data_IF_178793571503
#
_entry.id   IF_178793571503
#
_cell.length_a   1.000
_cell.length_b   1.000
_cell.length_c   1.000
_cell.angle_alpha   90.00
_cell.angle_beta   90.00
_cell.angle_gamma   90.00
#
_symmetry.space_group_name_H-M   'P 1'
#
loop_
_entity.id
_entity.type
_entity.pdbx_description
1 polymer ?
#
# COMPACT_ATOMS: atom_id res chain seq x y z
N UNK A 1 24.49 -24.93 29.91
CA UNK A 1 24.73 -26.11 29.25
C UNK A 1 24.25 -27.16 28.71
N UNK A 2 23.37 -27.92 29.64
CA UNK A 2 22.22 -29.10 29.63
C UNK A 2 21.41 -28.64 28.73
N UNK A 3 20.59 -27.45 28.25
CA UNK A 3 19.54 -27.36 27.16
C UNK A 3 19.91 -27.72 25.72
N UNK A 4 21.55 -27.79 25.61
CA UNK A 4 21.97 -27.68 23.87
C UNK A 4 21.57 -29.16 23.85
N UNK A 5 22.26 -30.38 24.68
CA UNK A 5 22.10 -31.66 24.22
C UNK A 5 20.28 -32.11 24.49
N UNK A 6 19.65 -31.80 25.22
CA UNK A 6 18.62 -32.46 24.50
C UNK A 6 17.89 -32.20 23.03
N UNK A 7 17.94 -30.98 22.76
CA UNK A 7 17.61 -31.00 20.84
C UNK A 7 18.51 -31.52 20.09
N UNK A 8 19.93 -32.12 20.28
CA UNK A 8 20.23 -33.16 19.75
C UNK A 8 19.65 -34.16 20.03
N UNK A 9 19.39 -34.78 20.59
CA UNK A 9 18.61 -36.25 21.07
C UNK A 9 17.35 -36.31 20.10
N UNK A 10 16.52 -35.59 20.63
CA UNK A 10 15.10 -35.46 19.96
C UNK A 10 15.60 -35.08 17.79
N UNK A 11 16.53 -34.58 17.31
CA UNK A 11 16.81 -34.43 16.28
C UNK A 11 16.87 -35.74 15.47
N UNK A 12 17.77 -36.87 16.78
CA UNK A 12 18.17 -38.19 16.10
C UNK A 12 16.96 -39.03 16.24
N UNK A 13 16.32 -39.47 17.12
CA UNK A 13 15.09 -40.17 17.47
C UNK A 13 13.98 -39.76 16.17
N UNK A 14 14.19 -38.86 15.44
CA UNK A 14 12.80 -38.61 14.18
C UNK A 14 13.85 -39.20 13.44
N UNK A 15 14.87 -39.45 13.18
CA UNK A 15 15.32 -39.27 12.04
C UNK A 15 15.44 -41.27 11.47
N UNK A 16 15.53 -41.93 12.53
CA UNK A 16 15.38 -43.42 12.67
C UNK A 16 13.71 -44.39 12.14
N UNK A 17 12.55 -43.08 12.69
CA UNK A 17 11.38 -43.63 12.26
C UNK A 17 10.59 -43.56 10.50
N UNK A 18 11.70 -42.86 9.57
CA UNK A 18 10.77 -42.33 8.78
C UNK A 18 11.19 -43.77 7.93
N UNK A 19 12.44 -44.72 8.15
CA UNK A 19 12.54 -45.58 6.63
C UNK A 19 12.17 -47.30 7.24
N UNK A 20 11.04 -47.34 8.14
CA UNK A 20 10.58 -48.41 8.16
C UNK A 20 8.66 -48.30 7.53
N UNK A 21 8.55 -48.19 6.39
CA UNK A 21 7.24 -48.52 5.66
C UNK A 21 7.03 -49.16 4.52
N UNK A 22 7.57 -50.30 4.01
CA UNK A 22 7.58 -51.15 2.66
C UNK A 22 6.31 -51.03 1.87
N UNK A 23 6.47 -51.07 0.74
CA UNK A 23 6.70 -52.33 -0.25
C UNK A 23 4.70 -52.89 -0.03
N UNK A 24 4.41 -53.38 -1.65
CA UNK A 24 3.38 -54.05 -1.95
C UNK A 24 2.08 -53.42 -3.30
N UNK A 25 2.94 -53.79 -4.22
CA UNK A 25 2.18 -54.90 -5.27
C UNK A 25 0.68 -54.78 -5.75
N UNK A 26 0.63 -54.74 -6.92
CA UNK A 26 -0.66 -55.44 -8.07
C UNK A 26 -1.40 -54.26 -8.95
N UNK A 27 -0.85 -54.69 -9.96
CA UNK A 27 -2.07 -54.28 -11.04
C UNK A 27 -2.49 -56.15 -11.43
N UNK A 28 -3.67 -56.45 -12.45
CA UNK A 28 -4.22 -55.50 -13.64
C UNK A 28 -6.02 -55.54 -13.91
N UNK A 29 -6.65 -54.81 -15.17
CA UNK A 29 -7.26 -55.47 -16.16
C UNK A 29 -7.86 -54.88 -16.72
N UNK A 30 -8.39 -54.60 -18.26
CA UNK A 30 -9.41 -55.29 -18.93
C UNK A 30 -10.49 -53.73 -18.70
N UNK A 31 -10.84 -53.84 -20.09
CA UNK A 31 -11.92 -53.08 -21.07
C UNK A 31 -12.91 -54.08 -21.36
N UNK A 32 -13.74 -53.78 -21.75
CA UNK A 32 -14.15 -52.47 -23.04
C UNK A 32 -16.05 -52.04 -23.19
N UNK A 33 -16.50 -50.71 -24.03
CA UNK A 33 -17.79 -51.10 -24.96
C UNK A 33 -19.11 -50.19 -24.17
N UNK A 34 -19.53 -49.50 -25.03
CA UNK A 34 -20.11 -49.34 -26.10
C UNK A 34 -20.61 -48.37 -26.91
N UNK A 35 -20.82 -48.46 -28.33
CA UNK A 35 -21.64 -47.30 -28.74
C UNK A 35 -22.58 -47.51 -29.36
N UNK A 36 -24.17 -46.03 -29.49
CA UNK A 36 -24.87 -46.01 -30.16
C UNK A 36 -24.51 -45.51 -31.01
N UNK A 37 -24.93 -46.09 -32.33
CA UNK A 37 -25.28 -45.10 -33.52
C UNK A 37 -27.20 -44.18 -33.67
N UNK A 38 -27.86 -43.46 -34.14
CA UNK A 38 -29.08 -43.03 -34.83
C UNK A 38 -28.71 -42.69 -36.02
N UNK A 39 -29.93 -43.46 -36.57
CA UNK A 39 -29.66 -43.46 -38.01
C UNK A 39 -31.30 -43.06 -38.46
N UNK A 40 -31.47 -41.77 -38.91
CA UNK A 40 -32.69 -41.27 -39.73
C UNK A 40 -31.98 -40.08 -40.43
N UNK A 41 -32.45 -40.43 -41.99
CA UNK A 41 -32.50 -39.21 -43.47
C UNK A 41 -31.18 -40.00 -44.22
N UNK A 42 -31.64 -41.21 -44.67
CA UNK A 42 -31.77 -41.31 -46.33
C UNK A 42 -32.54 -40.45 -47.01
N UNK A 43 -32.26 -39.74 -47.85
CA UNK A 43 -33.21 -39.77 -48.80
C UNK A 43 -33.74 -38.29 -49.58
N UNK A 44 -32.29 -37.91 -50.57
CA UNK A 44 -32.51 -37.18 -51.52
C UNK A 44 -31.41 -37.19 -52.92
N UNK A 45 -31.34 -38.42 -53.39
CA UNK A 45 -30.66 -38.30 -53.82
C UNK A 45 -31.31 -37.61 -55.58
N UNK A 46 -30.01 -37.25 -56.36
CA UNK A 46 -29.69 -36.82 -57.45
C UNK A 46 -30.82 -35.74 -58.34
N UNK A 47 -30.45 -34.86 -58.23
CA UNK A 47 -30.32 -34.21 -59.67
C UNK A 47 -29.67 -32.14 -59.26
N UNK A 48 -27.96 -32.62 -60.15
CA UNK A 48 -27.72 -31.71 -60.41
C UNK A 48 -26.30 -32.08 -60.71
N UNK A 49 -25.80 -33.29 -61.48
CA UNK A 49 -24.97 -33.42 -62.14
C UNK A 49 -24.63 -32.27 -63.26
N UNK A 50 -23.67 -31.49 -63.49
CA UNK A 50 -23.52 -30.43 -64.81
C UNK A 50 -23.43 -29.29 -64.15
N UNK A 51 -22.18 -28.84 -63.19
CA UNK A 51 -21.06 -27.61 -63.42
C UNK A 51 -19.63 -27.94 -63.10
N UNK A 52 -18.98 -27.04 -63.94
CA UNK A 52 -17.85 -26.90 -63.87
C UNK A 52 -17.03 -26.81 -62.74
N UNK A 53 -15.94 -27.78 -61.93
CA UNK A 53 -15.32 -27.66 -60.65
C UNK A 53 -14.08 -26.11 -60.97
N UNK A 54 -14.57 -25.03 -61.55
CA UNK A 54 -13.50 -23.94 -61.21
C UNK A 54 -14.03 -22.94 -60.55
N UNK A 55 -13.11 -22.28 -59.55
CA UNK A 55 -13.57 -21.57 -58.52
C UNK A 55 -14.88 -22.22 -57.10
N UNK A 56 -13.97 -23.01 -56.58
CA UNK A 56 -13.85 -23.01 -55.29
C UNK A 56 -12.49 -22.78 -54.39
N UNK A 57 -12.32 -21.49 -54.78
CA UNK A 57 -11.52 -21.13 -53.30
C UNK A 57 -11.82 -20.51 -52.52
N UNK A 58 -12.19 -21.40 -50.92
CA UNK A 58 -12.79 -21.14 -49.62
C UNK A 58 -11.70 -19.75 -49.32
N UNK A 59 -12.87 -18.90 -48.21
CA UNK A 59 -12.53 -17.47 -48.10
C UNK A 59 -11.16 -18.00 -47.43
N UNK A 60 -10.26 -16.52 -47.63
CA UNK A 60 -8.58 -16.73 -46.96
C UNK A 60 -8.46 -17.26 -45.39
N UNK A 61 -8.03 -18.44 -44.93
CA UNK A 61 -7.71 -18.74 -43.87
C UNK A 61 -7.06 -16.86 -43.20
N UNK A 62 -8.15 -16.83 -41.24
CA UNK A 62 -7.75 -15.05 -40.84
C UNK A 62 -6.33 -15.54 -40.56
N UNK A 63 -5.55 -14.34 -40.99
CA UNK A 63 -4.41 -14.04 -40.82
C UNK A 63 -3.62 -14.11 -39.19
N UNK A 64 -2.90 -15.06 -38.66
CA UNK A 64 -2.58 -15.35 -36.79
C UNK A 64 -2.41 -13.23 -36.91
N UNK A 65 -3.61 -12.94 -35.97
CA UNK A 65 -3.81 -12.02 -35.31
C UNK A 65 -2.13 -11.99 -34.81
N UNK A 66 -1.25 -10.82 -34.76
CA UNK A 66 -0.40 -10.58 -34.25
C UNK A 66 0.10 -10.79 -33.04
N UNK A 67 0.52 -11.27 -31.95
CA UNK A 67 1.02 -11.63 -30.93
C UNK A 67 -0.01 -9.88 -30.18
N UNK A 68 -0.46 -10.13 -29.22
CA UNK A 68 -0.67 -9.21 -28.19
C UNK A 68 0.43 -8.92 -27.33
N UNK A 69 1.16 -7.37 -27.51
CA UNK A 69 1.82 -6.47 -26.61
C UNK A 69 1.84 -7.16 -25.47
N UNK A 70 2.88 -8.03 -24.49
CA UNK A 70 2.97 -8.82 -23.59
C UNK A 70 2.05 -7.43 -22.60
N UNK A 71 1.54 -7.83 -21.53
CA UNK A 71 0.48 -6.86 -20.37
C UNK A 71 1.18 -6.37 -19.50
N UNK A 72 1.26 -5.16 -19.27
CA UNK A 72 2.27 -3.96 -18.27
C UNK A 72 1.66 -4.82 -17.03
N UNK A 73 2.24 -4.71 -16.31
CA UNK A 73 2.40 -4.92 -14.49
C UNK A 73 1.25 -4.50 -13.70
N UNK A 74 0.91 -3.34 -14.26
CA UNK A 74 -0.05 -2.20 -13.72
C UNK A 74 -1.45 -2.88 -13.73
N UNK A 75 -1.24 -3.27 -15.29
CA UNK A 75 -2.95 -4.11 -16.32
C UNK A 75 -3.04 -4.85 -15.14
N UNK A 76 -2.05 -5.62 -14.51
CA UNK A 76 -2.76 -7.15 -14.60
C UNK A 76 -2.78 -7.68 -12.77
N UNK A 77 -2.39 -6.61 -12.14
CA UNK A 77 -1.65 -6.33 -10.78
C UNK A 77 -2.85 -7.12 -10.04
N UNK A 78 -2.46 -7.98 -9.56
CA UNK A 78 -3.62 -8.86 -8.83
C UNK A 78 -3.51 -8.24 -6.99
N UNK A 79 -3.77 -7.12 -6.83
CA UNK A 79 -4.02 -6.26 -5.49
C UNK A 79 -5.10 -5.44 -6.22
N UNK A 80 -5.06 -4.43 -4.73
CA UNK A 80 -6.46 -3.49 -4.71
C UNK A 80 -6.03 -2.10 -5.31
N UNK A 81 -4.87 -1.65 -5.63
CA UNK A 81 -3.94 -0.78 -5.60
C UNK A 81 -4.61 0.16 -6.84
N UNK A 82 -5.03 1.28 -7.00
CA UNK A 82 -5.32 2.31 -8.57
C UNK A 82 -3.82 2.55 -9.12
N UNK A 83 -3.55 2.40 -10.50
CA UNK A 83 -2.68 2.59 -11.08
C UNK A 83 -2.99 3.77 -12.04
N UNK A 84 -2.09 5.12 -12.23
CA UNK A 84 -2.48 5.69 -13.25
C UNK A 84 -1.18 6.33 -13.82
N UNK A 85 -1.35 6.60 -14.63
CA UNK A 85 0.34 7.38 -15.47
C UNK A 85 0.80 6.14 -16.28
N UNK A 86 0.21 4.90 -16.59
CA UNK A 86 1.11 3.62 -16.91
C UNK A 86 1.62 3.24 -15.87
N UNK A 87 0.81 3.24 -14.81
CA UNK A 87 1.71 2.60 -13.31
C UNK A 87 2.73 3.57 -12.70
N UNK A 88 2.95 4.64 -13.11
CA UNK A 88 3.90 5.80 -12.55
C UNK A 88 3.40 6.28 -11.42
N UNK A 89 2.15 6.24 -10.83
CA UNK A 89 1.56 6.90 -10.32
C UNK A 89 0.47 5.51 -9.63
N UNK A 90 0.67 5.09 -8.28
CA UNK A 90 0.08 3.92 -7.36
C UNK A 90 -0.48 4.67 -5.99
N UNK A 91 -1.76 4.38 -6.31
CA UNK A 91 -2.42 4.83 -5.01
C UNK A 91 -3.01 3.71 -4.50
N UNK A 92 -4.01 3.78 -3.12
CA UNK A 92 -4.46 3.03 -2.33
C UNK A 92 -6.00 2.80 -2.95
N UNK A 93 -6.92 2.15 -2.00
CA UNK A 93 -8.29 1.57 -3.06
C UNK A 93 -8.62 2.71 -2.43
N UNK A 94 -8.92 3.06 -1.36
CA UNK A 94 -10.03 4.11 -1.08
C UNK A 94 -9.28 5.63 -0.77
N UNK A 95 -9.95 7.01 -1.99
CA UNK A 95 -9.29 8.08 -2.02
C UNK A 95 -9.95 8.68 -0.47
N UNK A 96 -10.81 8.21 -0.15
CA UNK A 96 -11.67 9.33 0.75
C UNK A 96 -11.10 9.76 1.85
N UNK A 97 -10.07 9.04 2.51
CA UNK A 97 -9.09 9.81 3.62
C UNK A 97 -7.97 10.85 2.71
N UNK A 98 -7.47 10.76 1.84
CA UNK A 98 -6.70 11.42 0.95
C UNK A 98 -7.49 13.21 0.76
N UNK A 99 -8.72 12.42 0.01
CA UNK A 99 -9.81 13.71 -0.49
C UNK A 99 -10.37 14.77 0.88
N UNK A 100 -10.14 13.86 1.92
CA UNK A 100 -10.75 14.31 3.81
C UNK A 100 -9.12 15.12 3.90
N UNK A 101 -7.93 14.90 3.95
CA UNK A 101 -6.65 15.22 4.10
C UNK A 101 -6.57 16.51 3.36
N UNK A 102 -7.02 16.40 1.99
CA UNK A 102 -6.54 17.47 0.36
C UNK A 102 -7.70 18.75 1.26
N UNK A 103 -8.43 18.18 1.45
CA UNK A 103 -9.92 19.15 1.86
C UNK A 103 -9.50 19.99 2.71
N UNK A 104 -9.08 19.80 4.39
CA UNK A 104 -8.61 20.28 5.25
C UNK A 104 -7.82 21.12 5.15
N UNK A 105 -6.47 20.71 4.37
CA UNK A 105 -5.67 22.21 3.65
C UNK A 105 -6.09 23.22 3.52
N UNK A 106 -6.92 22.73 2.32
CA UNK A 106 -7.28 23.80 1.45
C UNK A 106 -8.38 24.82 2.07
N UNK A 107 -9.04 23.99 3.26
CA UNK A 107 -10.20 25.02 3.28
C UNK A 107 -9.01 25.89 4.84
N UNK A 108 -8.68 25.48 5.61
CA UNK A 108 -7.88 26.02 6.09
C UNK A 108 -6.94 27.26 5.85
N UNK A 109 -6.40 27.20 4.77
CA UNK A 109 -5.93 27.93 3.59
C UNK A 109 -7.00 29.12 3.35
N UNK A 110 -7.67 28.88 2.41
CA UNK A 110 -9.06 29.51 2.27
C UNK A 110 -9.70 30.22 3.95
N UNK A 111 -9.75 29.77 4.64
CA UNK A 111 -10.19 30.28 5.66
C UNK A 111 -8.99 31.51 6.34
N UNK A 112 -7.96 30.71 6.33
CA UNK A 112 -6.64 32.15 6.83
C UNK A 112 -6.50 33.20 5.93
N UNK A 113 -6.38 32.92 4.64
CA UNK A 113 -6.28 33.78 3.50
C UNK A 113 -7.47 35.04 3.69
N UNK A 114 -8.81 34.38 3.59
CA UNK A 114 -10.12 35.38 3.73
C UNK A 114 -10.24 36.45 4.66
N UNK A 115 -10.17 35.17 6.08
CA UNK A 115 -10.60 35.94 7.57
C UNK A 115 -9.57 36.28 8.50
N UNK A 116 -8.42 35.42 8.45
CA UNK A 116 -7.29 35.62 9.15
C UNK A 116 -6.11 36.98 9.57
N UNK A 117 -5.74 37.11 7.81
CA UNK A 117 -4.67 37.64 7.50
C UNK A 117 -5.30 39.94 7.27
N UNK A 118 -4.43 40.20 7.81
CA UNK A 118 -4.42 41.50 7.99
C UNK A 118 -4.02 42.46 7.13
N UNK A 119 -5.61 42.93 6.69
CA UNK A 119 -5.06 43.96 5.38
C UNK A 119 -4.72 45.19 5.63
N UNK A 120 -4.56 45.43 6.56
CA UNK A 120 -4.38 47.03 6.53
C UNK A 120 -2.63 47.76 6.23
N UNK A 121 -1.78 46.64 5.87
CA UNK A 121 -0.63 47.27 4.66
C UNK A 121 -0.24 45.76 3.79
N UNK A 122 0.41 46.45 2.99
CA UNK A 122 0.83 45.31 1.55
C UNK A 122 1.53 44.23 2.54
N UNK A 123 2.67 44.37 3.31
CA UNK A 123 3.46 43.31 4.18
C UNK A 123 3.10 42.82 5.22
N UNK A 124 1.81 43.40 5.59
CA UNK A 124 0.97 42.52 6.39
C UNK A 124 -0.04 41.23 5.91
N UNK A 125 -0.11 41.69 4.44
CA UNK A 125 -0.39 40.41 3.80
C UNK A 125 0.36 39.73 3.25
N UNK A 126 1.14 40.19 2.21
CA UNK A 126 2.47 39.33 1.50
C UNK A 126 3.09 38.67 2.23
N UNK A 127 3.54 39.35 3.07
CA UNK A 127 4.77 37.78 3.60
C UNK A 127 3.91 36.97 4.67
N UNK A 128 2.86 36.78 5.38
CA UNK A 128 1.93 35.83 5.82
C UNK A 128 1.25 35.17 4.71
N UNK A 129 0.89 35.72 3.62
CA UNK A 129 0.11 34.65 2.71
C UNK A 129 0.93 34.15 1.81
N UNK A 130 2.28 35.17 1.12
CA UNK A 130 3.02 33.95 0.72
C UNK A 130 3.52 32.85 1.35
N UNK A 131 3.91 32.75 2.45
CA UNK A 131 4.71 32.13 3.86
C UNK A 131 3.41 30.70 3.69
N UNK A 132 2.33 31.35 3.81
CA UNK A 132 1.03 30.25 3.92
C UNK A 132 1.16 29.55 3.08
N UNK A 133 1.20 30.04 1.89
CA UNK A 133 1.17 29.34 0.16
C UNK A 133 2.24 28.46 0.14
N UNK A 134 3.29 28.94 0.51
CA UNK A 134 4.55 28.00 0.62
C UNK A 134 4.46 27.02 1.32
N UNK A 135 4.03 27.06 2.20
CA UNK A 135 4.25 25.64 3.61
C UNK A 135 2.64 24.95 3.17
N UNK A 136 1.72 25.11 2.22
CA UNK A 136 0.55 24.77 2.10
C UNK A 136 1.22 23.74 0.72
N UNK A 137 1.94 24.67 -0.07
CA UNK A 137 2.47 24.31 -1.27
C UNK A 137 3.44 22.50 -1.06
N UNK A 138 4.28 23.13 -0.05
CA UNK A 138 5.17 21.70 0.45
C UNK A 138 4.35 20.57 1.21
N UNK A 139 3.49 20.82 2.45
CA UNK A 139 2.44 19.84 2.95
C UNK A 139 1.46 18.94 1.56
N UNK A 140 1.12 19.84 0.77
CA UNK A 140 -0.01 19.06 -0.45
C UNK A 140 1.08 18.32 -1.38
N UNK A 141 2.21 18.57 -1.35
CA UNK A 141 3.29 18.17 -2.42
C UNK A 141 4.11 16.72 -2.08
N UNK A 142 4.06 16.62 -0.40
CA UNK A 142 4.69 15.54 0.40
C UNK A 142 3.32 14.63 0.37
N UNK A 143 1.81 15.27 0.76
CA UNK A 143 0.85 14.11 0.77
C UNK A 143 0.64 13.35 -0.71
N UNK A 144 0.71 14.37 -1.27
CA UNK A 144 0.69 14.00 -2.50
C UNK A 144 1.66 12.66 -2.88
N UNK A 145 2.71 13.18 -2.71
CA UNK A 145 3.74 11.95 -2.83
C UNK A 145 4.30 10.84 -2.36
N UNK A 146 3.23 10.92 -0.80
CA UNK A 146 3.26 9.98 -0.03
C UNK A 146 1.91 8.54 -0.48
N UNK A 147 0.93 9.33 -1.15
CA UNK A 147 -0.41 8.90 -1.07
C UNK A 147 -0.51 8.09 -2.75
N UNK A 148 0.37 8.43 -3.62
CA UNK A 148 0.76 8.20 -5.36
C UNK A 148 2.13 7.14 -5.11
N UNK A 149 3.16 7.46 -3.81
CA UNK A 149 4.69 6.49 -4.87
C UNK A 149 4.08 4.96 -3.97
N UNK A 150 4.93 4.12 -4.53
CA UNK A 150 4.82 2.96 -4.37
C UNK A 150 5.50 2.59 -3.23
N UNK A 151 4.50 1.88 -1.99
CA UNK A 151 5.29 1.60 -0.67
C UNK A 151 6.53 1.12 -0.43
N UNK A 152 6.71 -0.22 -1.72
CA UNK A 152 7.52 -0.97 -1.55
C UNK A 152 6.78 -2.15 -1.60
N UNK A 153 5.52 -2.47 -2.68
CA UNK A 153 5.22 -3.57 -2.82
C UNK A 153 5.72 -4.56 -3.03
N UNK A 154 5.62 -5.87 -2.64
CA UNK A 154 6.32 -7.08 -2.80
C UNK A 154 5.73 -7.34 -4.24
N UNK A 155 6.18 -8.13 -5.20
CA UNK A 155 5.50 -9.14 -6.08
C UNK A 155 5.20 -10.12 -5.82
N UNK A 156 3.94 -10.76 -6.06
CA UNK A 156 3.40 -12.25 -5.90
C UNK A 156 4.24 -13.36 -6.38
N UNK A 157 4.42 -14.56 -6.26
CA UNK A 157 4.75 -15.71 -6.80
C UNK A 157 3.62 -16.76 -7.35
N UNK A 158 4.01 -16.09 -9.35
CA UNK A 158 2.47 -16.61 -10.13
C UNK A 158 2.78 -17.86 -10.04
N UNK A 159 4.02 -18.49 -10.05
CA UNK A 159 4.35 -19.67 -10.41
C UNK A 159 3.69 -20.55 -9.38
N UNK A 160 2.25 -21.56 -10.08
CA UNK A 160 1.83 -22.60 -9.63
C UNK A 160 2.87 -23.65 -9.05
N UNK A 161 2.94 -23.72 -7.68
CA UNK A 161 4.04 -24.86 -7.44
C UNK A 161 3.70 -26.19 -8.19
N UNK A 162 4.62 -26.13 -9.22
CA UNK A 162 4.79 -27.66 -10.32
C UNK A 162 5.17 -28.45 -8.87
N UNK A 163 3.85 -29.44 -9.49
CA UNK A 163 4.00 -30.79 -8.33
C UNK A 163 5.24 -31.55 -8.08
N UNK A 164 5.63 -31.17 -6.77
CA UNK A 164 6.71 -32.05 -6.13
C UNK A 164 8.22 -31.06 -6.00
N UNK A 165 7.85 -29.85 -5.18
CA UNK A 165 8.61 -29.68 -3.94
C UNK A 165 7.79 -29.55 -2.78
N UNK A 166 7.72 -30.73 -2.39
CA UNK A 166 7.02 -30.74 -0.86
C UNK A 166 7.40 -29.35 -0.09
N UNK A 167 6.78 -28.64 0.20
CA UNK A 167 7.23 -27.57 1.36
C UNK A 167 6.40 -26.30 1.38
N UNK A 168 5.60 -26.44 1.02
CA UNK A 168 4.34 -25.42 1.19
C UNK A 168 4.69 -24.28 3.12
N UNK A 169 5.27 -25.44 3.45
CA UNK A 169 5.55 -25.38 5.06
C UNK A 169 7.39 -25.47 5.44
N UNK A 170 8.24 -25.64 4.15
CA UNK A 170 9.57 -25.35 4.58
C UNK A 170 9.84 -24.26 5.42
N UNK A 171 10.60 -24.18 6.73
CA UNK A 171 10.66 -23.04 7.35
C UNK A 171 12.28 -22.40 6.28
N UNK A 172 12.03 -21.33 5.26
CA UNK A 172 12.88 -20.91 5.08
C UNK A 172 13.43 -19.48 5.93
N UNK A 173 15.06 -20.17 6.07
CA UNK A 173 15.42 -19.65 6.96
C UNK A 173 16.49 -18.22 6.28
N UNK A 174 16.68 -17.42 6.51
CA UNK A 174 17.69 -16.10 5.94
C UNK A 174 18.81 -15.42 7.26
N UNK A 175 20.06 -15.56 7.24
CA UNK A 175 20.57 -15.17 8.00
C UNK A 175 21.39 -13.45 8.36
N UNK A 176 20.42 -13.28 8.79
CA UNK A 176 20.50 -11.61 8.92
C UNK A 176 20.73 -11.53 10.29
N UNK A 177 22.15 -11.58 10.45
CA UNK A 177 23.10 -11.33 12.24
C UNK A 177 22.03 -12.29 12.94
N UNK A 178 22.07 -13.55 12.48
CA UNK A 178 20.87 -14.56 13.11
C UNK A 178 20.18 -15.45 12.05
N UNK A 179 19.76 -16.84 12.40
CA UNK A 179 18.69 -17.47 11.70
C UNK A 179 17.56 -16.75 12.04
N UNK A 180 16.84 -16.04 10.76
CA UNK A 180 15.31 -15.62 11.19
C UNK A 180 14.29 -16.80 10.19
N UNK A 181 13.62 -17.41 10.74
CA UNK A 181 12.11 -17.71 10.32
C UNK A 181 11.24 -16.63 9.32
N UNK A 182 11.83 -17.00 8.19
CA UNK A 182 10.15 -16.46 6.98
C UNK A 182 8.96 -16.73 7.70
N UNK A 183 8.06 -15.53 7.49
CA UNK A 183 6.91 -16.01 7.43
C UNK A 183 6.36 -16.05 5.93
N UNK A 184 5.64 -17.43 5.96
CA UNK A 184 4.97 -17.55 4.56
C UNK A 184 3.72 -16.48 4.60
N UNK A 185 3.13 -16.05 3.65
CA UNK A 185 1.63 -15.79 3.36
C UNK A 185 1.17 -16.06 2.21
N UNK A 186 -0.30 -16.30 2.89
CA UNK A 186 -0.76 -17.30 2.03
C UNK A 186 -1.16 -16.93 0.65
N UNK A 187 -2.00 -15.30 0.62
CA UNK A 187 -2.46 -14.83 -0.09
C UNK A 187 -1.56 -14.20 -1.50
N UNK A 188 -0.05 -13.96 -1.20
CA UNK A 188 1.13 -13.74 -2.18
C UNK A 188 1.75 -14.58 -2.95
N UNK A 189 1.78 -15.82 -1.81
CA UNK A 189 2.46 -16.90 -2.26
C UNK A 189 3.99 -16.80 -2.01
N UNK A 190 4.47 -15.94 -1.03
CA UNK A 190 5.75 -15.55 -0.44
C UNK A 190 6.01 -15.81 0.65
N UNK A 191 7.48 -16.44 0.74
CA UNK A 191 7.85 -16.28 1.86
C UNK A 191 8.03 -14.86 2.09
N UNK A 192 7.44 -13.84 3.65
CA UNK A 192 8.18 -12.65 3.96
C UNK A 192 9.31 -12.30 4.14
N UNK A 193 10.19 -10.72 3.04
CA UNK A 193 11.30 -10.17 4.30
C UNK A 193 11.17 -9.92 5.46
N UNK A 194 12.47 -10.23 5.77
CA UNK A 194 12.19 -9.67 6.94
C UNK A 194 11.59 -8.18 7.52
N UNK A 195 11.08 -7.74 8.38
CA UNK A 195 9.82 -6.66 8.57
C UNK A 195 8.70 -6.86 7.48
N UNK A 196 8.47 -7.41 6.34
CA UNK A 196 7.35 -6.99 5.44
C UNK A 196 6.06 -7.67 6.12
N UNK A 197 5.11 -6.75 5.85
CA UNK A 197 3.89 -7.53 6.13
C UNK A 197 2.84 -7.45 5.08
N UNK A 198 1.80 -8.42 4.86
CA UNK A 198 0.76 -8.16 3.91
C UNK A 198 -0.43 -6.84 4.69
N UNK A 199 -0.83 -6.02 4.05
CA UNK A 199 -1.86 -5.50 4.08
C UNK A 199 -2.97 -5.75 3.28
N UNK A 200 -3.77 -6.20 4.66
CA UNK A 200 -5.66 -7.12 3.72
C UNK A 200 -6.28 -5.44 2.99
N UNK A 201 -6.17 -4.68 3.21
CA UNK A 201 -6.79 -2.77 2.91
C UNK A 201 -6.56 -3.10 1.59
N UNK A 202 -4.98 -3.11 1.18
CA UNK A 202 -4.35 -2.96 -0.48
C UNK A 202 -4.23 -4.15 -0.96
N UNK A 203 -4.34 -5.23 -0.14
CA UNK A 203 -4.31 -6.76 -0.54
C UNK A 203 -2.55 -6.81 -1.67
N UNK A 204 -1.23 -6.21 -0.67
CA UNK A 204 -0.43 -6.33 -0.94
C UNK A 204 0.38 -6.74 0.43
N UNK A 205 1.53 -7.39 -0.23
CA UNK A 205 2.69 -7.77 1.38
C UNK A 205 3.34 -6.13 0.53
N UNK A 206 4.08 -5.54 1.49
CA UNK A 206 5.08 -3.79 1.76
C UNK A 206 6.19 -4.50 2.59
N UNK A 207 7.00 -4.15 1.84
CA UNK A 207 8.39 -4.36 2.33
C UNK A 207 8.68 -3.05 3.58
N UNK A 208 9.74 -3.41 4.59
CA UNK A 208 9.45 -2.89 6.01
C UNK A 208 8.04 -1.79 6.34
N UNK A 209 6.48 -2.90 6.17
CA UNK A 209 5.55 -2.26 6.29
C UNK A 209 5.58 -1.27 8.22
N UNK A 210 5.11 -0.38 7.61
CA UNK A 210 4.78 0.37 8.65
C UNK A 210 3.43 0.51 9.38
N UNK A 211 3.09 0.87 8.41
CA UNK A 211 1.27 0.59 8.12
C UNK A 211 0.16 1.10 6.96
N UNK A 212 -1.05 0.73 7.40
CA UNK A 212 -1.42 1.19 6.39
C UNK A 212 -2.58 2.32 6.65
N UNK A 213 -2.13 3.70 6.15
CA UNK A 213 -3.09 5.38 6.57
C UNK A 213 -4.10 5.55 6.31
N UNK A 214 -5.59 5.51 6.89
CA UNK A 214 -6.72 5.67 6.20
C UNK A 214 -6.37 7.37 5.38
N UNK A 215 -5.68 8.69 6.44
CA UNK A 215 -5.42 9.69 5.93
C UNK A 215 -5.06 10.13 4.66
N UNK A 216 -3.91 9.05 4.24
CA UNK A 216 -3.10 9.20 3.09
C UNK A 216 -3.96 8.18 1.96
N UNK A 217 -4.54 7.63 2.53
CA UNK A 217 -5.50 6.52 1.40
C UNK A 217 -3.83 5.34 1.24
N UNK A 218 -3.21 5.45 1.69
CA UNK A 218 -2.11 4.35 1.10
C UNK A 218 -0.94 3.54 2.34
N UNK A 219 -0.22 2.48 2.09
CA UNK A 219 0.13 2.19 2.90
C UNK A 219 1.41 2.68 2.90
N UNK A 220 2.23 2.64 4.24
CA UNK A 220 3.31 3.52 4.87
C UNK A 220 4.71 2.21 4.61
N UNK A 221 5.92 2.31 3.71
CA UNK A 221 6.58 1.20 3.71
C UNK A 221 8.20 1.88 3.41
N UNK A 222 9.16 0.78 3.37
CA UNK A 222 10.04 1.56 2.94
C UNK A 222 10.09 2.37 1.67
N UNK A 223 9.79 2.59 0.47
CA UNK A 223 9.99 3.38 -0.57
C UNK A 223 9.33 4.82 -0.47
N UNK A 224 7.92 5.01 0.20
CA UNK A 224 7.04 6.48 0.41
C UNK A 224 7.62 6.85 1.91
N UNK A 225 8.04 6.10 3.06
CA UNK A 225 8.14 6.71 4.55
C UNK A 225 9.12 8.00 4.63
N UNK A 226 9.92 8.26 3.74
CA UNK A 226 10.29 10.00 3.39
C UNK A 226 9.76 11.03 3.22
N UNK A 227 8.62 10.70 2.22
CA UNK A 227 7.48 11.47 1.72
C UNK A 227 6.31 11.85 3.19
N UNK A 228 6.63 10.63 3.57
CA UNK A 228 5.11 10.55 5.18
C UNK A 228 6.33 11.19 5.61
N UNK A 229 7.64 11.47 6.44
CA UNK A 229 8.06 11.75 7.13
C UNK A 229 7.93 13.39 6.95
N UNK A 230 8.21 13.51 5.01
CA UNK A 230 8.20 15.47 4.80
C UNK A 230 6.71 15.84 5.18
N UNK A 231 5.73 14.74 5.28
CA UNK A 231 3.81 15.42 5.01
C UNK A 231 4.02 15.77 7.05
N UNK A 232 4.36 14.81 7.72
CA UNK A 232 4.18 14.76 8.96
C UNK A 232 4.85 16.76 9.72
N UNK A 233 5.93 16.40 9.00
CA UNK A 233 6.87 17.92 9.10
C UNK A 233 6.20 19.33 8.74
N UNK A 234 6.08 19.22 7.39
CA UNK A 234 5.36 20.27 6.48
C UNK A 234 3.91 20.65 7.04
N UNK A 235 2.72 19.59 7.26
CA UNK A 235 1.73 19.90 7.43
C UNK A 235 1.61 20.67 9.56
N UNK A 236 2.69 19.79 10.41
CA UNK A 236 2.49 20.72 11.52
C UNK A 236 3.23 21.83 11.33
N UNK A 237 4.10 22.24 10.36
CA UNK A 237 4.26 23.54 10.32
C UNK A 237 3.51 24.40 9.82
N UNK A 238 2.65 24.21 8.63
CA UNK A 238 1.83 24.91 8.37
C UNK A 238 0.32 24.94 9.57
N UNK A 239 0.00 24.12 10.00
CA UNK A 239 -0.78 24.16 11.12
C UNK A 239 -0.29 25.18 12.62
N UNK A 240 1.03 25.00 12.57
CA UNK A 240 1.43 26.21 14.06
C UNK A 240 1.42 27.60 13.25
N UNK A 241 1.94 27.38 12.11
CA UNK A 241 1.80 28.84 11.77
C UNK A 241 0.31 29.40 11.76
N UNK A 242 -0.49 28.56 11.07
CA UNK A 242 -2.42 28.94 11.22
C UNK A 242 -2.76 29.34 12.66
N UNK A 243 -2.15 28.44 13.40
CA UNK A 243 -2.44 28.58 14.82
C UNK A 243 -2.10 29.98 15.59
N UNK A 244 -0.62 30.50 15.09
CA UNK A 244 -0.18 31.72 15.59
C UNK A 244 -0.60 32.76 15.03
N UNK A 245 -1.19 32.81 13.89
CA UNK A 245 -1.82 34.06 13.53
C UNK A 245 -3.11 34.46 13.87
N UNK A 246 -4.22 33.18 14.12
CA UNK A 246 -5.09 33.03 14.01
C UNK A 246 -5.31 33.72 15.95
N UNK A 247 -4.78 33.10 16.60
CA UNK A 247 -4.39 33.49 17.88
C UNK A 247 -4.36 34.74 18.34
N UNK A 248 -2.85 35.55 17.55
CA UNK A 248 -2.53 36.78 17.30
C UNK A 248 -3.84 37.60 16.89
N UNK A 249 -4.89 37.60 16.10
CA UNK A 249 -5.86 37.65 15.67
C UNK A 249 -7.00 38.30 17.01
N UNK A 250 -7.17 36.75 17.52
CA UNK A 250 -8.00 37.03 18.33
C UNK A 250 -7.73 37.68 19.52
N UNK A 251 -5.91 37.98 20.19
CA UNK A 251 -5.63 38.56 20.78
C UNK A 251 -5.63 40.35 20.25
N UNK A 252 -5.21 40.42 19.51
CA UNK A 252 -5.52 41.77 19.07
C UNK A 252 -6.77 42.58 19.30
N UNK A 253 -7.84 41.80 18.61
CA UNK A 253 -9.27 42.45 18.62
C UNK A 253 -9.85 42.64 20.27
N UNK A 254 -8.73 41.23 21.06
CA UNK A 254 -9.14 41.16 22.34
C UNK A 254 -8.92 42.10 22.87
N UNK A 255 -7.67 43.05 22.87
CA UNK A 255 -7.18 44.15 23.42
C UNK A 255 -8.14 45.19 22.90
N UNK A 256 -8.50 45.51 21.73
CA UNK A 256 -8.99 46.83 21.34
C UNK A 256 -10.31 46.66 21.29
N UNK A 257 -11.25 45.87 22.06
CA UNK A 257 -12.53 45.81 22.40
C UNK A 257 -12.78 45.49 23.53
N UNK A 258 -12.07 45.44 24.60
CA UNK A 258 -11.63 44.87 26.14
C UNK A 258 -13.01 43.92 25.91
N UNK A 259 -13.25 43.37 25.55
CA UNK A 259 -14.15 41.99 25.05
C UNK A 259 -14.37 40.69 25.77
N UNK A 260 -14.77 40.31 26.16
CA UNK A 260 -14.76 38.35 26.83
C UNK A 260 -14.49 37.47 25.87
N UNK A 261 -13.88 36.95 26.10
CA UNK A 261 -13.59 35.57 24.98
C UNK A 261 -14.81 34.90 24.35
N UNK A 262 -15.90 34.99 25.06
CA UNK A 262 -17.34 34.41 24.70
C UNK A 262 -17.81 35.14 23.82
N UNK A 263 -17.54 36.87 23.93
CA UNK A 263 -18.11 37.84 23.10
C UNK A 263 -17.55 37.60 21.77
N UNK A 264 -16.00 37.77 21.95
CA UNK A 264 -15.31 37.61 20.54
C UNK A 264 -16.00 36.12 19.84
N UNK A 265 -15.91 35.00 20.63
CA UNK A 265 -16.32 33.63 20.07
C UNK A 265 -17.20 33.74 19.27
N UNK A 266 -18.42 34.16 19.74
CA UNK A 266 -19.83 34.48 18.37
C UNK A 266 -19.50 35.91 17.34
N UNK A 267 -18.43 37.06 17.55
CA UNK A 267 -18.04 37.46 16.66
C UNK A 267 -16.71 37.49 15.54
N UNK A 268 -16.19 36.33 15.86
CA UNK A 268 -15.07 35.77 15.49
C UNK A 268 -15.47 34.24 15.23
N UNK A 269 -16.03 33.86 15.33
CA UNK A 269 -16.47 32.09 14.87
C UNK A 269 -15.66 31.34 13.81
N UNK A 270 -15.53 32.14 13.04
CA UNK A 270 -13.91 31.30 11.91
C UNK A 270 -12.67 30.98 12.80
N UNK A 271 -12.14 32.34 13.65
CA UNK A 271 -11.01 32.24 14.18
C UNK A 271 -10.75 31.22 15.18
N UNK A 272 -11.88 31.00 16.03
CA UNK A 272 -12.27 30.04 17.08
C UNK A 272 -12.00 28.78 16.47
N UNK A 273 -13.00 28.94 15.44
CA UNK A 273 -12.90 27.14 14.80
C UNK A 273 -11.25 26.97 14.05
N UNK A 274 -10.90 27.58 13.57
CA UNK A 274 -9.84 27.30 12.84
C UNK A 274 -8.20 27.30 14.05
N UNK A 275 -8.49 27.97 15.03
CA UNK A 275 -7.47 28.18 15.95
C UNK A 275 -7.58 26.19 16.89
N UNK A 276 -8.88 26.09 16.78
CA UNK A 276 -9.38 24.76 17.74
C UNK A 276 -9.05 23.38 16.29
N UNK A 277 -9.07 23.45 15.96
CA UNK A 277 -8.69 22.64 14.44
C UNK A 277 -7.08 22.30 14.35
N UNK A 278 -6.60 23.83 14.34
CA UNK A 278 -5.22 23.69 14.07
C UNK A 278 -4.53 22.98 15.28
N UNK A 279 -5.28 23.73 16.85
CA UNK A 279 -4.35 23.15 17.99
C UNK A 279 -4.90 21.70 18.02
N UNK A 280 -5.90 21.17 17.85
CA UNK A 280 -5.97 19.73 17.88
C UNK A 280 -5.42 18.83 16.91
N UNK A 281 -5.05 19.18 15.36
CA UNK A 281 -4.19 18.84 14.29
C UNK A 281 -2.42 19.01 15.01
N UNK A 282 -2.18 20.35 15.59
CA UNK A 282 -0.96 20.43 15.99
C UNK A 282 -0.36 19.41 17.24
N UNK A 283 -1.52 18.88 18.22
CA UNK A 283 -0.89 17.56 19.02
C UNK A 283 -0.76 16.53 18.19
N UNK A 284 -1.66 15.99 17.64
CA UNK A 284 -2.09 14.40 16.77
C UNK A 284 -0.53 14.47 16.24
N UNK A 285 -0.64 15.85 14.92
CA UNK A 285 0.81 15.35 13.97
C UNK A 285 2.25 15.43 14.99
N UNK A 286 1.90 16.52 16.21
CA UNK A 286 3.32 16.24 17.27
C UNK A 286 3.44 15.06 17.65
N UNK A 287 2.66 14.06 18.77
CA UNK A 287 2.95 13.21 19.10
C UNK A 287 2.86 12.09 18.29
N UNK A 288 2.42 11.72 17.05
CA UNK A 288 2.98 11.38 15.94
C UNK A 288 4.31 11.05 15.15
N UNK A 289 4.67 12.52 15.18
CA UNK A 289 5.98 12.54 14.87
C UNK A 289 6.81 12.24 15.85
N UNK A 290 6.91 12.48 17.00
CA UNK A 290 7.41 12.02 18.03
C UNK A 290 7.49 10.81 18.07
N UNK A 291 6.31 10.24 18.41
CA UNK A 291 6.49 8.19 18.04
C UNK A 291 7.18 8.05 16.84
N UNK A 292 7.18 8.26 15.54
CA UNK A 292 7.89 7.98 14.50
C UNK A 292 9.89 8.33 15.00
N UNK A 293 9.72 9.43 15.40
CA UNK A 293 11.63 10.08 15.68
C UNK A 293 11.80 8.79 16.60
N UNK A 294 10.87 8.56 17.61
CA UNK A 294 11.41 7.52 18.94
C UNK A 294 11.55 5.93 18.01
N UNK A 295 10.80 5.84 16.92
CA UNK A 295 11.24 4.48 16.29
C UNK A 295 12.25 4.74 15.37
N UNK A 296 12.64 5.76 15.21
CA UNK A 296 13.78 5.91 13.92
C UNK A 296 15.43 5.75 14.87
N UNK A 297 14.74 6.50 16.15
CA UNK A 297 15.89 6.40 17.04
C UNK A 297 15.97 5.30 17.95
N UNK A 298 15.24 4.27 17.97
CA UNK A 298 15.39 3.01 18.41
C UNK A 298 15.91 2.05 17.26
N UNK A 299 15.36 1.98 15.89
CA UNK A 299 16.02 1.57 14.92
C UNK A 299 17.49 1.67 14.44
N UNK A 300 17.87 3.18 14.80
CA UNK A 300 19.34 3.45 14.28
C UNK A 300 20.32 2.75 16.20
N UNK A 301 19.48 2.98 17.08
CA UNK A 301 20.32 2.58 18.31
C UNK A 301 19.81 1.05 18.21
N UNK A 302 19.36 0.84 17.59
CA UNK A 302 19.26 -1.13 17.30
C UNK A 302 20.11 -1.67 16.60
N UNK A 303 20.13 -0.67 15.50
CA UNK A 303 21.19 -1.03 13.97
C UNK A 303 22.65 -0.70 14.82
N UNK A 304 23.02 0.51 15.43
CA UNK A 304 24.19 0.29 16.15
C UNK A 304 24.85 -0.51 17.31
N UNK A 305 23.09 -0.97 18.10
CA UNK A 305 23.35 -2.00 19.15
C UNK A 305 23.33 -3.85 18.57
N UNK A 306 22.92 -3.81 17.25
CA UNK A 306 23.12 -5.03 15.91
C UNK A 306 24.12 -5.44 16.37
N UNK A 307 25.32 -4.14 16.14
CA UNK A 307 26.93 -4.37 16.06
C UNK A 307 27.17 -5.57 17.01
N UNK A 308 26.47 -5.02 18.47
CA UNK A 308 26.50 -5.84 19.71
C UNK A 308 25.51 -7.09 20.24
N UNK A 309 24.58 -6.99 19.84
CA UNK A 309 23.36 -7.49 20.43
C UNK A 309 22.07 -7.71 19.32
N UNK A 310 22.03 -8.43 18.59
CA UNK A 310 20.94 -9.22 17.95
C UNK A 310 19.91 -9.61 18.69
N UNK A 311 18.56 -9.52 19.20
CA UNK A 311 17.62 -10.41 19.85
C UNK A 311 16.07 -9.67 19.65
N UNK A 312 15.40 -9.77 18.79
CA UNK A 312 13.50 -9.76 19.46
C UNK A 312 13.16 -7.93 18.93
N UNK A 313 12.65 -7.73 17.64
CA UNK A 313 11.32 -7.54 17.50
C UNK A 313 11.03 -8.49 16.21
#
# INVERSE_FOLDING_TARGET
MEYSADQEREMQEHHHRGHRRSAGTGAPDGSPSSATCNPIRTACGMVRSLMPSFFSRGPPLPLPLPPLPPARVHQVWPGRNVFFLDGRVICGPDPRGLILSSMALLLSEWIFLARVIDSSSPHRILIPASSSLILLAAATASLLLAATSDPGIIPRNQASPSSEEDGASAARFVAVNGVVRLKFCETCKIHRPPRSSHCAVCDNCVDKFDHHCPWISQCIGLRNYRFYMLLLCSALAFYTFMFAFTVRRIRTKMDNTSAGVFSLATTLPESFVLAAFSFMTICALGCLLAFHAFLVAKNTLNKRLLLIYMVQW
#
